data_IF_394499673337
#
_entry.id   IF_394499673337
#
_cell.length_a   1.000
_cell.length_b   1.000
_cell.length_c   1.000
_cell.angle_alpha   90.00
_cell.angle_beta   90.00
_cell.angle_gamma   90.00
#
_symmetry.space_group_name_H-M   'P 1'
#
loop_
_entity.id
_entity.type
_entity.pdbx_description
1 polymer ?
#
# COMPACT_ATOMS: atom_id res chain seq x y z
N UNK A 1 -15.72 -20.08 -37.70
CA UNK A 1 -15.84 -18.91 -37.01
C UNK A 1 -16.39 -19.09 -35.77
N UNK A 2 -14.72 -19.79 -34.75
CA UNK A 2 -14.74 -19.83 -33.18
C UNK A 2 -13.64 -19.12 -32.67
N UNK A 3 -12.91 -18.01 -33.31
CA UNK A 3 -11.69 -17.50 -32.20
C UNK A 3 -11.99 -16.09 -31.83
N UNK A 4 -13.50 -15.85 -32.37
CA UNK A 4 -13.47 -14.33 -31.86
C UNK A 4 -14.10 -14.23 -30.58
N UNK A 5 -14.32 -15.18 -30.04
CA UNK A 5 -15.23 -14.96 -28.47
C UNK A 5 -14.44 -15.78 -27.15
N UNK A 6 -13.55 -16.04 -27.67
CA UNK A 6 -12.37 -16.53 -26.40
C UNK A 6 -11.29 -15.19 -26.00
N UNK A 7 -11.48 -14.23 -26.79
CA UNK A 7 -10.65 -12.54 -27.28
C UNK A 7 -11.64 -11.79 -26.59
N UNK A 8 -12.60 -12.09 -26.13
CA UNK A 8 -13.79 -11.48 -25.51
C UNK A 8 -14.03 -11.56 -23.77
N UNK A 9 -13.66 -13.20 -23.56
CA UNK A 9 -13.76 -13.25 -22.22
C UNK A 9 -12.51 -13.32 -21.71
N UNK A 10 -11.39 -12.65 -22.31
CA UNK A 10 -10.28 -12.16 -21.45
C UNK A 10 -10.68 -10.93 -21.65
N UNK A 11 -11.43 -10.38 -21.53
CA UNK A 11 -11.10 -8.85 -21.33
C UNK A 11 -12.62 -8.49 -20.49
N UNK A 12 -12.95 -9.56 -20.10
CA UNK A 12 -14.01 -9.46 -19.34
C UNK A 12 -13.38 -9.43 -17.61
N UNK A 13 -12.81 -8.67 -16.97
CA UNK A 13 -12.68 -8.54 -15.55
C UNK A 13 -11.21 -9.16 -15.10
N UNK A 14 -9.76 -8.90 -15.53
CA UNK A 14 -9.10 -8.62 -14.54
C UNK A 14 -8.91 -8.01 -13.66
N UNK A 15 -9.85 -8.48 -12.12
CA UNK A 15 -9.57 -7.15 -11.14
C UNK A 15 -8.17 -7.27 -10.87
N UNK A 16 -7.91 -5.84 -11.01
CA UNK A 16 -6.19 -4.81 -10.65
C UNK A 16 -6.68 -5.48 -9.28
N UNK A 17 -5.77 -6.17 -8.76
CA UNK A 17 -5.55 -6.46 -7.78
C UNK A 17 -4.84 -5.57 -6.97
N UNK A 18 -4.88 -5.29 -6.27
CA UNK A 18 -4.10 -3.82 -5.62
C UNK A 18 -2.74 -4.42 -5.03
N UNK A 19 -1.61 -4.42 -6.08
CA UNK A 19 -0.15 -4.89 -5.65
C UNK A 19 0.29 -4.13 -4.20
N UNK A 20 -0.02 -4.37 -3.26
CA UNK A 20 0.60 -4.35 -2.20
C UNK A 20 2.48 -4.10 -2.17
N UNK A 21 2.64 -3.04 -1.56
CA UNK A 21 4.03 -2.58 -1.70
C UNK A 21 4.64 -2.99 -0.39
N UNK A 22 5.42 -4.01 -0.54
CA UNK A 22 6.27 -4.75 0.69
C UNK A 22 7.81 -3.67 1.12
N UNK A 23 8.02 -3.92 2.70
CA UNK A 23 8.97 -3.17 3.04
C UNK A 23 9.84 -3.85 4.11
N UNK A 24 10.99 -3.84 4.02
CA UNK A 24 12.07 -4.16 4.82
C UNK A 24 12.03 -3.34 6.26
N UNK A 25 12.16 -4.39 7.49
CA UNK A 25 12.20 -3.87 8.83
C UNK A 25 13.15 -2.24 9.07
N UNK A 26 14.23 -2.72 8.15
CA UNK A 26 15.47 -1.81 8.07
C UNK A 26 14.55 -0.35 7.24
N UNK A 27 14.15 -0.72 6.13
CA UNK A 27 12.81 0.62 5.63
C UNK A 27 12.53 1.27 6.72
N UNK A 28 11.19 0.72 7.02
CA UNK A 28 10.81 1.26 8.14
C UNK A 28 11.13 2.19 9.07
N UNK A 29 12.41 1.25 9.82
CA UNK A 29 13.20 2.28 10.67
C UNK A 29 14.04 3.18 10.80
N UNK A 30 13.95 3.83 9.55
CA UNK A 30 14.86 5.02 8.78
C UNK A 30 13.71 6.17 9.13
N UNK A 31 12.04 5.33 8.97
CA UNK A 31 11.25 6.71 9.33
C UNK A 31 10.77 6.99 10.50
N UNK A 32 11.64 7.24 11.78
CA UNK A 32 11.41 7.28 13.18
C UNK A 32 11.54 9.07 13.33
N UNK A 33 10.96 9.91 12.75
CA UNK A 33 10.50 11.29 13.80
C UNK A 33 9.42 11.40 13.74
N UNK A 34 9.52 12.65 13.84
CA UNK A 34 7.97 13.31 13.94
C UNK A 34 7.47 14.07 12.49
N UNK A 35 8.52 14.09 12.08
CA UNK A 35 8.01 14.76 10.21
C UNK A 35 7.77 14.03 9.12
N UNK A 36 8.35 12.53 9.63
CA UNK A 36 8.47 11.32 9.25
C UNK A 36 8.26 9.94 10.19
N UNK A 37 7.22 9.42 10.16
CA UNK A 37 6.78 8.82 11.39
C UNK A 37 6.23 7.22 10.61
N UNK A 38 7.11 6.17 10.27
CA UNK A 38 5.88 5.06 10.27
C UNK A 38 6.23 4.05 11.57
N UNK A 39 4.86 3.08 11.13
CA UNK A 39 4.73 2.17 12.44
C UNK A 39 4.52 0.60 11.74
N UNK A 40 5.00 -0.24 12.12
CA UNK A 40 4.51 -1.61 11.86
C UNK A 40 3.28 -2.29 13.20
N UNK A 41 2.15 -2.49 12.65
CA UNK A 41 0.53 -3.27 13.21
C UNK A 41 0.41 -4.37 12.63
N UNK A 42 0.53 -5.39 13.63
CA UNK A 42 0.09 -6.51 12.99
C UNK A 42 0.81 -6.85 11.67
N UNK A 43 1.99 -6.82 11.04
CA UNK A 43 2.88 -6.79 10.21
C UNK A 43 2.66 -5.98 8.56
N UNK A 44 1.43 -4.68 8.99
CA UNK A 44 1.24 -3.49 8.02
C UNK A 44 1.78 -2.43 8.23
N UNK A 45 2.33 -1.97 7.61
CA UNK A 45 3.58 -0.42 7.41
C UNK A 45 2.42 0.64 7.71
N UNK A 46 2.00 1.29 8.26
CA UNK A 46 1.35 2.79 8.78
C UNK A 46 2.57 3.94 8.59
N UNK A 47 2.02 4.96 7.63
CA UNK A 47 2.66 6.48 7.67
C UNK A 47 1.44 6.99 8.73
N UNK A 48 2.03 7.38 9.78
CA UNK A 48 1.94 8.36 10.75
C UNK A 48 1.98 10.02 11.09
N UNK A 49 3.19 9.90 9.77
CA UNK A 49 3.32 11.30 9.89
C UNK A 49 2.02 12.30 9.83
N UNK A 50 0.81 12.41 9.31
CA UNK A 50 -0.11 13.31 9.42
C UNK A 50 -0.84 13.10 10.65
N UNK A 51 -1.09 11.76 11.20
CA UNK A 51 -1.55 11.89 12.65
C UNK A 51 -0.83 12.49 13.52
N UNK A 52 0.93 12.51 13.79
CA UNK A 52 1.87 13.33 14.36
C UNK A 52 1.62 14.78 14.33
N UNK A 53 1.01 15.11 13.01
CA UNK A 53 1.19 16.73 12.87
C UNK A 53 -0.24 16.96 13.43
N UNK A 54 -1.07 16.44 13.51
CA UNK A 54 -2.49 16.77 14.02
C UNK A 54 -2.57 16.81 15.86
N UNK A 55 -2.08 15.68 16.03
CA UNK A 55 -1.89 15.37 17.43
C UNK A 55 -0.88 15.98 18.30
N UNK A 56 0.28 16.20 17.83
CA UNK A 56 1.26 16.93 19.05
C UNK A 56 1.17 18.61 18.61
N UNK A 57 0.78 19.25 17.72
CA UNK A 57 0.38 20.81 18.02
C UNK A 57 -0.31 21.29 18.97
N UNK A 58 -1.15 20.26 19.44
CA UNK A 58 -1.42 20.87 20.57
C UNK A 58 -0.90 20.82 21.71
#
# INVERSE_FOLDING_TARGET
AFNNLQNRLFALKVVQIPKRKQFTLKDVSAHCTEADCWMVVKDVVYDLTEFMREVCFD
#
